data_IF_862929224640
#
_entry.id   IF_862929224640
#
_cell.length_a   1.000
_cell.length_b   1.000
_cell.length_c   1.000
_cell.angle_alpha   90.00
_cell.angle_beta   90.00
_cell.angle_gamma   90.00
#
_symmetry.space_group_name_H-M   'P 1'
#
loop_
_entity.id
_entity.type
_entity.pdbx_description
1 polymer ?
#
# COMPACT_ATOMS: atom_id res chain seq x y z
N UNK A 1 -10.72 -8.81 15.82
CA UNK A 1 -11.39 -8.12 14.40
C UNK A 1 -9.99 -7.84 14.27
N UNK A 2 -8.88 -8.19 13.26
CA UNK A 2 -8.06 -7.66 12.16
C UNK A 2 -8.25 -6.38 11.75
N UNK A 3 -7.66 -5.53 11.91
CA UNK A 3 -8.10 -4.03 10.91
C UNK A 3 -6.71 -3.87 10.66
N UNK A 4 -6.68 -2.72 9.61
CA UNK A 4 -5.72 -2.40 8.20
C UNK A 4 -5.48 -0.92 9.36
N UNK A 5 -3.95 -0.55 9.74
CA UNK A 5 -3.44 0.85 10.52
C UNK A 5 -3.80 1.77 8.96
N UNK A 6 -4.47 2.82 9.75
CA UNK A 6 -4.44 3.81 8.50
C UNK A 6 -2.86 4.53 8.12
N UNK A 7 -2.08 3.94 9.09
CA UNK A 7 -0.42 4.16 8.96
C UNK A 7 0.47 3.97 7.86
N UNK A 8 0.35 2.11 8.11
CA UNK A 8 0.30 1.47 6.88
C UNK A 8 -0.23 2.02 5.28
N UNK A 9 -1.54 2.21 5.00
CA UNK A 9 -1.69 2.39 4.01
C UNK A 9 -0.54 3.83 3.87
N UNK A 10 -1.07 5.28 4.02
CA UNK A 10 -0.08 6.18 4.23
C UNK A 10 1.39 5.28 3.57
N UNK A 11 1.85 4.98 4.45
CA UNK A 11 3.25 4.66 4.12
C UNK A 11 3.33 3.91 2.63
N UNK A 12 2.37 3.13 2.21
CA UNK A 12 2.21 2.33 1.01
C UNK A 12 2.30 3.87 -0.15
N UNK A 13 1.34 4.79 0.16
CA UNK A 13 1.12 5.78 -0.68
C UNK A 13 2.68 6.50 -0.79
N UNK A 14 3.36 6.90 0.63
CA UNK A 14 4.49 7.43 0.59
C UNK A 14 5.62 6.78 -0.59
N UNK A 15 5.97 5.21 -0.50
CA UNK A 15 6.42 4.64 -1.05
C UNK A 15 6.89 4.49 -2.61
N UNK A 16 5.43 4.50 -2.87
CA UNK A 16 4.87 4.46 -4.43
C UNK A 16 5.55 5.87 -4.84
N UNK A 17 5.28 6.96 -4.11
CA UNK A 17 5.37 8.36 -4.33
C UNK A 17 7.12 8.34 -4.42
N UNK A 18 7.96 8.27 -3.70
CA UNK A 18 9.27 7.73 -3.40
C UNK A 18 9.79 7.07 -4.59
N UNK A 19 9.06 6.05 -4.68
CA UNK A 19 9.92 4.84 -5.92
C UNK A 19 9.49 5.53 -7.29
N UNK A 20 8.31 6.75 -7.77
CA UNK A 20 8.29 7.38 -8.80
C UNK A 20 9.51 8.22 -9.07
N UNK A 21 9.71 8.99 -8.13
CA UNK A 21 10.88 10.39 -8.45
C UNK A 21 12.12 9.77 -7.87
N UNK A 22 12.56 8.78 -7.65
CA UNK A 22 13.74 7.90 -7.73
C UNK A 22 13.55 6.98 -8.89
N UNK A 23 13.01 6.67 -9.60
CA UNK A 23 12.86 6.51 -11.45
C UNK A 23 13.23 7.54 -11.85
N UNK A 24 12.09 8.28 -12.10
CA UNK A 24 12.92 10.06 -12.83
C UNK A 24 14.06 10.24 -12.51
N UNK A 25 14.73 10.36 -11.67
CA UNK A 25 15.67 10.89 -10.97
C UNK A 25 17.45 9.95 -11.42
N UNK A 26 16.76 8.72 -11.37
CA UNK A 26 17.25 7.24 -11.77
C UNK A 26 17.88 7.36 -13.96
N UNK A 27 16.63 7.86 -13.91
CA UNK A 27 17.18 8.07 -15.92
C UNK A 27 18.32 9.20 -15.80
N UNK A 28 18.63 9.90 -15.08
CA UNK A 28 19.69 11.09 -15.01
C UNK A 28 21.19 10.57 -14.18
N UNK A 29 20.75 9.72 -13.10
CA UNK A 29 21.67 9.02 -12.05
C UNK A 29 21.94 7.42 -11.79
N UNK A 30 21.86 6.41 -12.90
CA UNK A 30 21.92 5.44 -12.33
C UNK A 30 22.06 4.72 -11.42
N UNK A 31 22.80 4.92 -10.45
CA UNK A 31 22.80 4.34 -8.52
C UNK A 31 21.32 4.94 -8.34
N UNK A 32 20.68 5.80 -8.29
CA UNK A 32 19.31 5.64 -7.96
C UNK A 32 18.36 4.75 -8.46
N UNK A 33 18.51 3.76 -9.51
CA UNK A 33 18.16 2.31 -9.77
C UNK A 33 17.75 1.74 -9.11
N UNK A 34 18.55 1.88 -8.14
CA UNK A 34 18.83 0.17 -6.75
C UNK A 34 18.15 0.80 -6.22
N UNK A 35 18.23 2.01 -5.09
CA UNK A 35 17.27 2.86 -4.09
C UNK A 35 16.01 2.75 -4.69
N UNK A 36 15.40 2.59 -6.09
CA UNK A 36 13.87 2.42 -6.62
C UNK A 36 13.66 0.94 -6.26
N UNK A 37 14.40 0.06 -6.92
CA UNK A 37 14.11 -1.36 -6.70
C UNK A 37 13.77 -1.97 -5.41
N UNK A 38 15.02 -1.39 -4.21
CA UNK A 38 14.56 -1.33 -2.64
C UNK A 38 13.07 -0.79 -2.34
N UNK A 39 12.49 0.36 -2.28
CA UNK A 39 11.59 0.57 -2.45
C UNK A 39 10.67 -0.04 -2.92
N UNK A 40 10.49 -0.23 -4.01
CA UNK A 40 9.34 -0.75 -4.62
C UNK A 40 8.87 -2.81 -4.03
N UNK A 41 10.67 -3.09 -3.74
CA UNK A 41 10.43 -4.22 -3.35
C UNK A 41 9.77 -4.30 -1.88
N UNK A 42 10.34 -3.50 -0.60
CA UNK A 42 9.54 -2.73 0.41
C UNK A 42 8.06 -2.72 -0.10
N UNK A 43 7.96 -2.36 -0.30
CA UNK A 43 6.22 -1.85 -1.13
C UNK A 43 5.50 -3.14 -1.19
N UNK A 44 6.27 -4.06 -1.90
CA UNK A 44 5.47 -5.39 -2.18
C UNK A 44 5.40 -6.45 -0.96
N UNK A 45 6.30 -5.98 0.17
CA UNK A 45 6.12 -6.32 1.62
C UNK A 45 5.31 -6.03 2.03
N UNK A 46 5.31 -4.81 2.10
CA UNK A 46 3.89 -4.15 3.42
C UNK A 46 2.55 -4.95 2.33
N UNK A 47 2.69 -4.58 0.88
CA UNK A 47 1.42 -4.63 0.66
C UNK A 47 0.65 -6.11 0.72
N UNK A 48 1.61 -7.27 0.64
CA UNK A 48 1.22 -7.89 0.91
C UNK A 48 1.59 -8.93 2.33
N UNK A 49 1.84 -8.08 3.65
CA UNK A 49 1.09 -8.16 4.91
C UNK A 49 0.03 -7.38 5.26
N UNK A 50 0.50 -6.13 4.85
CA UNK A 50 -0.48 -5.30 5.68
C UNK A 50 -2.16 -4.63 4.87
N UNK A 51 -1.63 -4.37 3.74
CA UNK A 51 -2.71 -3.92 2.88
C UNK A 51 -3.47 -5.24 2.13
N UNK A 52 -3.20 -6.40 2.04
CA UNK A 52 -4.32 -7.23 1.87
C UNK A 52 -5.48 -7.25 2.70
N UNK A 53 -6.57 -7.73 2.56
CA UNK A 53 -8.06 -7.76 3.42
C UNK A 53 -7.58 -9.14 4.12
N UNK A 54 -8.03 -8.71 5.75
CA UNK A 54 -6.72 -9.79 6.72
C UNK A 54 -7.82 -10.78 6.88
N UNK A 55 -8.81 -11.04 6.33
CA UNK A 55 -9.92 -11.91 5.98
C UNK A 55 -9.67 -12.81 5.03
N UNK A 56 -9.76 -12.70 4.00
CA UNK A 56 -9.52 -13.21 2.32
C UNK A 56 -8.32 -13.23 2.09
N UNK A 57 -7.19 -12.24 2.42
CA UNK A 57 -5.85 -12.20 1.66
C UNK A 57 -6.07 -11.74 0.34
N UNK A 58 -7.78 -10.72 0.01
CA UNK A 58 -7.42 -10.00 -1.56
C UNK A 58 -6.80 -9.04 -1.59
N UNK A 59 -6.70 -8.74 -2.55
CA UNK A 59 -5.66 -7.34 -3.13
C UNK A 59 -6.82 -6.46 -3.17
N UNK A 60 -6.51 -5.27 -2.60
CA UNK A 60 -7.30 -3.94 -3.26
C UNK A 60 -6.22 -3.09 -3.24
N UNK A 61 -7.06 -2.37 -4.28
CA UNK A 61 -6.40 -0.97 -4.20
C UNK A 61 -5.98 -0.08 -3.20
N UNK A 62 -5.15 0.40 -2.94
CA UNK A 62 -4.75 1.79 -2.28
C UNK A 62 -5.51 2.84 -2.18
N UNK A 63 -6.07 3.27 -3.17
CA UNK A 63 -6.87 3.93 -3.68
C UNK A 63 -8.01 3.70 -2.52
N UNK A 64 -9.05 2.42 -3.02
CA UNK A 64 -10.11 2.18 -2.32
C UNK A 64 -9.98 1.69 -0.81
N UNK A 65 -8.63 1.47 -0.25
CA UNK A 65 -8.44 1.33 0.93
C UNK A 65 -8.26 2.66 2.00
N UNK A 66 -7.90 3.70 0.69
CA UNK A 66 -7.60 5.43 1.46
C UNK A 66 -9.44 5.93 1.14
N UNK A 67 -10.22 5.68 0.84
CA UNK A 67 -11.15 6.12 0.56
C UNK A 67 -12.30 5.42 1.89
N UNK A 68 -11.57 3.63 2.03
CA UNK A 68 -12.57 3.30 3.47
C UNK A 68 -11.97 4.01 5.02
N UNK A 69 -10.65 4.63 4.56
CA UNK A 69 -10.66 5.47 6.04
C UNK A 69 -11.56 6.00 6.28
N UNK A 70 -12.62 6.60 5.37
CA UNK A 70 -13.59 7.94 6.07
C UNK A 70 -14.70 7.24 5.93
N UNK A 71 -14.87 6.25 4.93
CA UNK A 71 -16.70 5.46 4.86
C UNK A 71 -16.26 4.50 5.54
N UNK A 72 -17.47 3.16 5.73
CA UNK A 72 -17.66 1.94 6.15
C UNK A 72 -17.71 1.68 4.62
N UNK A 73 -16.19 0.38 4.86
CA UNK A 73 -16.33 -0.13 3.36
C UNK A 73 -15.99 -1.84 3.48
N UNK A 74 -16.60 -2.06 2.30
CA UNK A 74 -16.29 -3.50 2.24
C UNK A 74 -15.69 -4.35 1.30
N UNK A 75 -14.84 -5.22 1.53
CA UNK A 75 -14.03 -6.26 0.50
C UNK A 75 -14.61 -6.28 -0.62
N UNK A 76 -14.04 -6.20 -1.68
CA UNK A 76 -14.64 -6.87 -2.79
C UNK A 76 -14.83 -8.31 -2.79
N UNK A 77 -13.64 -8.97 -2.41
CA UNK A 77 -13.66 -10.60 -2.16
C UNK A 77 -14.27 -10.98 -1.47
N UNK A 78 -14.37 -10.73 -0.07
CA UNK A 78 -15.24 -11.42 0.79
C UNK A 78 -16.32 -10.65 1.43
N UNK A 79 -17.07 -9.26 1.04
CA UNK A 79 -18.05 -9.02 1.72
C UNK A 79 -17.64 -8.19 2.64
N UNK A 80 -16.66 -8.59 3.56
CA UNK A 80 -16.66 -8.09 4.86
C UNK A 80 -16.38 -6.88 5.38
N UNK A 81 -16.51 -6.47 6.72
CA UNK A 81 -16.56 -5.20 6.14
C UNK A 81 -14.55 -4.73 7.25
N UNK A 82 -13.77 -3.94 6.42
CA UNK A 82 -12.64 -3.79 6.06
C UNK A 82 -13.13 -2.07 7.35
N UNK A 83 -12.04 -3.10 8.65
CA UNK A 83 -11.91 -2.13 9.47
C UNK A 83 -10.46 -1.38 9.79
N UNK A 84 -10.67 0.29 9.62
CA UNK A 84 -9.51 0.97 9.32
C UNK A 84 -8.91 1.20 10.73
N UNK A 85 -8.08 0.94 11.45
CA UNK A 85 -7.87 1.17 13.11
C UNK A 85 -6.69 2.44 12.33
N UNK A 86 -7.08 3.61 13.46
CA UNK A 86 -6.48 4.66 13.26
C UNK A 86 -4.77 4.63 13.22
#
# INVERSE_FOLDING_TARGET
>A
MKSISKRHINLGIIFIVLSVITLVVGITKWPFFIFSAILISSYIILDKKRLRCPNCGGFENLERLSSAKKHNYHCRHCGEKTNISK
#
